data_IF_454766264286
#
_entry.id   IF_454766264286
#
_cell.length_a   1.000
_cell.length_b   1.000
_cell.length_c   1.000
_cell.angle_alpha   90.00
_cell.angle_beta   90.00
_cell.angle_gamma   90.00
#
_symmetry.space_group_name_H-M   'P 1'
#
loop_
_entity.id
_entity.type
_entity.pdbx_description
1 polymer ?
#
# COMPACT_ATOMS: atom_id res chain seq x y z
N UNK A 1 -31.10 -13.73 26.16
CA UNK A 1 -31.09 -12.49 27.25
C UNK A 1 -29.82 -11.79 25.94
N UNK A 2 -30.67 -11.02 24.73
CA UNK A 2 -30.24 -10.06 23.83
C UNK A 2 -29.46 -9.11 24.80
N UNK A 3 -28.61 -8.66 24.83
CA UNK A 3 -27.58 -7.29 24.85
C UNK A 3 -28.16 -6.39 24.06
N UNK A 4 -28.85 -5.58 24.95
CA UNK A 4 -29.46 -4.22 24.10
C UNK A 4 -27.83 -3.35 23.59
N UNK A 5 -27.33 -3.67 22.74
CA UNK A 5 -26.26 -2.57 22.57
C UNK A 5 -27.25 -1.02 22.53
N UNK A 6 -26.09 -0.43 23.77
CA UNK A 6 -26.34 0.78 24.15
C UNK A 6 -25.74 2.00 24.15
N UNK A 7 -25.46 3.27 23.72
CA UNK A 7 -24.87 3.93 23.78
C UNK A 7 -24.18 4.75 22.42
N UNK A 8 -22.60 5.06 22.43
CA UNK A 8 -22.15 4.90 20.93
C UNK A 8 -21.84 3.96 20.41
N UNK A 9 -21.90 2.43 20.41
CA UNK A 9 -22.17 1.90 19.58
C UNK A 9 -23.83 1.78 19.01
N UNK A 10 -24.51 2.13 19.56
CA UNK A 10 -26.17 2.04 18.68
C UNK A 10 -25.92 2.73 18.12
N UNK A 11 -25.48 4.48 18.01
CA UNK A 11 -25.07 5.46 17.35
C UNK A 11 -24.45 4.99 15.83
N UNK A 12 -23.34 4.26 16.17
CA UNK A 12 -22.22 3.42 15.28
C UNK A 12 -23.16 2.46 14.48
N UNK A 13 -23.65 1.83 14.76
CA UNK A 13 -24.52 0.40 14.27
C UNK A 13 -25.75 1.85 13.25
N UNK A 14 -26.25 2.01 13.87
CA UNK A 14 -27.59 2.98 12.80
C UNK A 14 -27.16 3.76 11.58
N UNK A 15 -26.13 4.59 11.57
CA UNK A 15 -24.98 5.26 10.61
C UNK A 15 -23.85 4.32 9.62
N UNK A 16 -24.08 2.92 9.79
CA UNK A 16 -23.07 2.19 9.64
C UNK A 16 -23.81 1.51 7.64
N UNK A 17 -25.34 1.12 8.00
CA UNK A 17 -25.50 1.06 6.89
C UNK A 17 -25.22 2.37 5.59
N UNK A 18 -25.11 3.11 5.91
CA UNK A 18 -24.68 4.27 5.14
C UNK A 18 -23.32 4.97 4.86
N UNK A 19 -22.55 3.97 5.74
CA UNK A 19 -21.28 4.26 5.72
C UNK A 19 -20.96 4.13 4.16
N UNK A 20 -20.81 3.53 3.38
CA UNK A 20 -20.25 3.57 1.73
C UNK A 20 -20.70 4.97 1.03
N UNK A 21 -21.93 5.37 1.70
CA UNK A 21 -22.60 6.60 1.07
C UNK A 21 -22.19 7.93 1.67
N UNK A 22 -21.69 7.67 2.52
CA UNK A 22 -21.01 9.22 3.33
C UNK A 22 -19.41 9.12 3.16
N UNK A 23 -18.70 8.35 2.48
CA UNK A 23 -17.65 8.64 2.41
C UNK A 23 -16.82 7.77 0.67
N UNK A 24 -15.97 9.03 0.08
CA UNK A 24 -15.78 9.36 -1.01
C UNK A 24 -14.96 7.84 -1.49
N UNK A 25 -14.01 7.23 -0.54
CA UNK A 25 -13.18 6.12 -0.73
C UNK A 25 -13.67 4.91 -0.89
N UNK A 26 -13.26 4.09 -1.20
CA UNK A 26 -14.43 2.32 -1.15
C UNK A 26 -13.64 1.56 0.01
N UNK A 27 -14.08 1.51 0.85
CA UNK A 27 -13.76 1.38 2.36
C UNK A 27 -14.61 0.57 3.00
N UNK A 28 -14.80 -0.68 3.63
CA UNK A 28 -15.91 -1.35 4.64
C UNK A 28 -15.17 -1.03 5.95
N UNK A 29 -16.59 -0.65 6.42
CA UNK A 29 -16.89 -1.05 7.99
C UNK A 29 -17.32 -1.83 8.82
N UNK A 30 -16.52 -2.11 9.61
CA UNK A 30 -16.62 -3.26 10.94
C UNK A 30 -17.24 -2.89 12.14
N UNK A 31 -18.21 -2.85 12.97
CA UNK A 31 -18.17 -2.83 14.53
C UNK A 31 -18.42 -4.18 15.03
N UNK A 32 -17.83 -3.84 16.86
CA UNK A 32 -17.90 -4.95 17.11
C UNK A 32 -18.08 -4.79 18.88
N UNK A 33 -18.74 -5.66 19.26
CA UNK A 33 -18.86 -5.58 21.17
C UNK A 33 -17.66 -5.86 21.42
N UNK A 34 -17.53 -6.56 22.59
CA UNK A 34 -16.12 -7.19 23.32
C UNK A 34 -15.77 -8.30 22.87
N UNK A 35 -16.94 -9.36 22.29
CA UNK A 35 -17.15 -10.71 22.20
C UNK A 35 -16.91 -10.79 21.09
N UNK A 36 -17.67 -10.28 20.05
CA UNK A 36 -17.86 -10.43 18.45
C UNK A 36 -18.21 -9.39 17.47
N UNK A 37 -18.38 -9.55 16.41
CA UNK A 37 -18.75 -8.77 15.34
C UNK A 37 -20.60 -8.53 15.16
N UNK A 38 -20.32 -7.30 15.59
CA UNK A 38 -22.06 -6.82 15.63
C UNK A 38 -22.40 -6.89 14.22
N UNK A 39 -21.38 -5.95 13.06
CA UNK A 39 -21.91 -5.67 12.05
C UNK A 39 -20.79 -5.34 11.02
N UNK A 40 -20.80 -5.76 10.00
CA UNK A 40 -20.03 -5.91 8.78
C UNK A 40 -20.66 -5.41 7.42
N UNK A 41 -20.37 -4.20 6.96
CA UNK A 41 -20.50 -3.68 5.33
C UNK A 41 -19.17 -3.73 4.50
N UNK A 42 -19.28 -4.57 3.38
CA UNK A 42 -17.52 -4.29 2.81
C UNK A 42 -17.69 -3.50 2.07
N UNK A 43 -15.89 -3.65 1.65
CA UNK A 43 -16.08 -1.76 0.10
C UNK A 43 -16.59 -3.12 -0.79
N UNK A 44 -16.81 -2.12 -1.84
CA UNK A 44 -17.48 -2.65 -3.44
C UNK A 44 -16.09 -4.23 -4.04
N UNK A 45 -14.72 -3.33 -3.51
CA UNK A 45 -13.62 -4.09 -4.51
C UNK A 45 -13.11 -4.77 -2.80
N UNK A 46 -13.61 -4.65 -1.64
CA UNK A 46 -12.93 -5.29 -0.63
C UNK A 46 -14.15 -5.95 0.15
N UNK A 47 -14.10 -7.42 -0.13
CA UNK A 47 -14.98 -8.45 0.62
C UNK A 47 -14.59 -9.43 1.68
N UNK A 48 -14.17 -9.04 3.10
CA UNK A 48 -13.70 -10.01 3.79
C UNK A 48 -14.39 -11.43 4.09
N UNK A 49 -15.65 -11.19 3.90
CA UNK A 49 -16.81 -12.20 3.97
C UNK A 49 -17.18 -12.54 5.84
N UNK A 50 -17.07 -11.44 6.34
CA UNK A 50 -17.20 -11.13 8.02
C UNK A 50 -18.26 -11.49 7.78
N UNK A 51 -19.41 -12.06 8.81
CA UNK A 51 -20.40 -12.51 9.08
C UNK A 51 -20.64 -11.44 10.94
N UNK A 52 -22.26 -11.17 10.98
CA UNK A 52 -22.44 -10.60 12.56
C UNK A 52 -21.94 -12.43 13.39
N UNK A 53 -21.93 -11.58 14.66
CA UNK A 53 -21.76 -13.00 15.19
C UNK A 53 -20.36 -13.78 15.12
N UNK A 54 -19.33 -13.33 14.46
CA UNK A 54 -18.31 -14.04 14.64
C UNK A 54 -17.82 -13.47 15.42
N UNK A 55 -17.08 -14.23 16.26
CA UNK A 55 -15.92 -13.79 17.46
C UNK A 55 -14.75 -13.37 17.28
N UNK A 56 -14.58 -12.24 18.42
CA UNK A 56 -13.24 -11.67 18.33
C UNK A 56 -12.19 -12.65 18.92
N UNK A 57 -10.99 -12.28 17.71
CA UNK A 57 -9.51 -13.11 17.75
C UNK A 57 -8.54 -12.21 17.74
N UNK A 58 -7.76 -12.55 18.43
CA UNK A 58 -6.22 -11.48 18.74
C UNK A 58 -5.62 -11.46 17.05
N UNK A 59 -6.02 -12.28 15.99
CA UNK A 59 -5.48 -11.39 15.13
C UNK A 59 -6.13 -10.41 14.60
N UNK A 60 -7.15 -10.31 14.79
CA UNK A 60 -8.30 -9.13 14.45
C UNK A 60 -7.70 -7.37 15.17
N UNK A 61 -7.43 -6.93 14.01
CA UNK A 61 -7.25 -5.43 14.55
C UNK A 61 -8.22 -5.03 15.77
N UNK A 62 -9.77 -5.24 15.58
CA UNK A 62 -10.41 -4.85 16.65
C UNK A 62 -10.39 -5.20 18.37
N UNK A 63 -10.19 -6.90 18.41
CA UNK A 63 -9.44 -7.53 19.34
C UNK A 63 -8.19 -6.68 20.00
N UNK A 64 -6.95 -5.94 19.24
CA UNK A 64 -6.10 -5.63 20.01
C UNK A 64 -6.53 -4.25 20.05
N UNK A 65 -7.35 -3.03 19.24
CA UNK A 65 -7.94 -1.78 19.76
C UNK A 65 -8.51 -1.84 21.04
N UNK A 66 -9.34 -3.02 21.51
CA UNK A 66 -10.07 -3.12 22.33
C UNK A 66 -9.46 -3.60 23.74
N UNK A 67 -8.60 -4.43 23.53
CA UNK A 67 -7.60 -4.85 24.77
C UNK A 67 -6.18 -3.99 25.24
N UNK A 68 -6.09 -3.03 24.24
CA UNK A 68 -4.74 -2.23 24.69
C UNK A 68 -5.54 -1.04 24.36
N UNK A 69 -6.41 -0.90 24.57
CA UNK A 69 -7.32 0.49 24.71
C UNK A 69 -6.61 1.90 23.87
N UNK A 70 -6.66 1.34 22.50
CA UNK A 70 -5.64 2.14 21.42
C UNK A 70 -5.64 1.96 20.15
N UNK A 71 -5.85 3.16 19.70
CA UNK A 71 -5.95 2.51 17.99
C UNK A 71 -4.78 2.02 17.55
N UNK A 72 -5.68 1.15 16.32
CA UNK A 72 -4.63 0.29 15.92
C UNK A 72 -4.98 0.44 14.52
N UNK A 73 -3.43 0.17 13.46
CA UNK A 73 -3.54 0.56 12.32
C UNK A 73 -2.78 -1.45 12.12
N UNK A 74 -3.59 -1.88 10.83
CA UNK A 74 -2.73 -2.97 10.40
C UNK A 74 -2.78 -3.16 8.92
N UNK A 75 -1.87 -3.45 8.50
CA UNK A 75 -1.20 -3.80 7.41
C UNK A 75 -1.67 -5.18 6.89
N UNK A 76 -2.32 -5.48 6.33
CA UNK A 76 -2.19 -7.39 5.75
C UNK A 76 -2.32 -7.28 4.14
N UNK A 77 -1.51 -8.26 4.15
CA UNK A 77 -0.65 -8.68 2.57
C UNK A 77 -2.12 -9.51 2.20
N UNK A 78 -1.93 -9.64 1.14
CA UNK A 78 -2.65 -10.09 -0.41
C UNK A 78 -3.07 -11.61 -0.27
N UNK A 79 -1.84 -12.35 0.92
CA UNK A 79 -1.95 -13.37 0.63
C UNK A 79 -3.01 -14.47 1.49
N UNK A 80 -3.70 -13.05 2.52
CA UNK A 80 -4.84 -13.96 3.04
C UNK A 80 -6.30 -13.69 2.91
N UNK A 81 -6.14 -12.64 1.71
CA UNK A 81 -7.88 -12.27 1.02
C UNK A 81 -7.41 -12.04 -0.13
N UNK A 82 -6.80 -12.32 -1.09
CA UNK A 82 -6.27 -11.90 -2.49
C UNK A 82 -5.81 -10.34 -2.98
N UNK A 83 -6.67 -9.72 -2.15
CA UNK A 83 -6.08 -8.00 -2.01
C UNK A 83 -5.43 -7.58 -1.09
N UNK A 84 -4.26 -6.77 -0.83
CA UNK A 84 -3.77 -6.20 -0.16
C UNK A 84 -4.06 -5.21 1.04
N UNK A 85 -4.84 -5.11 2.00
CA UNK A 85 -5.45 -4.07 2.74
C UNK A 85 -4.82 -3.75 3.93
N UNK A 86 -5.46 -2.26 4.57
CA UNK A 86 -5.49 -1.92 5.96
C UNK A 86 -6.63 -1.84 6.50
N UNK A 87 -6.68 -2.03 7.65
CA UNK A 87 -7.51 -2.58 9.06
C UNK A 87 -7.11 -1.23 10.38
N UNK A 88 -8.01 -0.68 10.23
CA UNK A 88 -7.99 0.85 10.97
C UNK A 88 -8.57 0.71 12.11
N UNK A 89 -8.43 0.23 12.93
CA UNK A 89 -9.31 -0.33 14.54
C UNK A 89 -9.65 0.78 15.73
N UNK A 90 -10.41 1.77 15.78
CA UNK A 90 -10.43 2.54 16.83
C UNK A 90 -11.33 2.01 17.84
N UNK A 91 -10.77 1.45 19.73
CA UNK A 91 -12.13 1.96 20.53
C UNK A 91 -12.94 2.40 20.51
N UNK A 92 -14.23 1.84 20.79
CA UNK A 92 -15.61 2.65 21.01
C UNK A 92 -15.89 2.48 22.53
N UNK A 93 -16.19 4.02 23.25
CA UNK A 93 -16.32 4.27 24.38
C UNK A 93 -18.13 4.07 25.15
N UNK A 94 -17.94 3.72 26.12
CA UNK A 94 -19.27 3.28 26.40
C UNK A 94 -19.74 5.03 27.16
N UNK A 95 -20.61 5.44 28.26
CA UNK A 95 -20.79 6.64 28.58
C UNK A 95 -19.91 6.75 30.38
N UNK A 96 -19.51 5.75 30.36
CA UNK A 96 -18.67 5.48 31.80
C UNK A 96 -17.11 5.90 31.37
N UNK A 97 -16.91 6.06 30.26
CA UNK A 97 -15.67 6.02 29.81
C UNK A 97 -14.53 4.80 29.44
N UNK A 98 -15.64 3.19 30.07
CA UNK A 98 -14.68 2.54 29.50
C UNK A 98 -15.22 1.59 28.00
N UNK A 99 -14.21 0.74 27.95
CA UNK A 99 -14.16 0.34 26.09
C UNK A 99 -15.53 -0.69 26.30
N UNK A 100 -16.18 -0.53 25.22
CA UNK A 100 -17.41 -1.34 25.02
C UNK A 100 -17.25 -2.21 22.95
N UNK A 101 -16.16 -1.73 23.09
CA UNK A 101 -16.10 -2.46 21.71
C UNK A 101 -15.67 -1.74 20.56
N UNK A 102 -15.28 -2.07 19.12
CA UNK A 102 -14.57 -0.83 18.25
C UNK A 102 -15.14 -1.22 16.86
N UNK A 103 -14.73 -0.23 16.27
CA UNK A 103 -14.99 0.14 14.91
C UNK A 103 -14.12 0.55 14.17
N UNK A 104 -13.64 -0.38 13.00
CA UNK A 104 -12.91 -0.87 11.95
C UNK A 104 -13.16 -0.47 10.89
N UNK A 105 -12.02 0.49 10.03
CA UNK A 105 -12.54 0.72 8.81
C UNK A 105 -11.43 0.05 7.82
N UNK A 106 -12.25 -0.67 6.98
CA UNK A 106 -10.98 -1.55 5.93
C UNK A 106 -11.29 -1.07 4.60
N UNK A 107 -9.63 -0.91 4.03
CA UNK A 107 -9.70 -0.29 2.76
C UNK A 107 -8.43 -1.01 2.06
N UNK A 108 -8.65 -1.20 0.66
CA UNK A 108 -7.48 -2.19 -0.27
C UNK A 108 -6.42 -0.45 -0.62
N UNK A 109 -5.33 -1.11 -0.72
CA UNK A 109 -4.02 -0.67 -0.50
C UNK A 109 -3.62 -1.22 -1.60
N UNK A 110 -4.13 -1.77 -2.57
CA UNK A 110 -3.75 -2.47 -4.07
C UNK A 110 -3.25 -1.24 -5.23
N UNK A 111 -4.01 -0.08 -5.03
CA UNK A 111 -3.12 0.89 -6.11
C UNK A 111 -2.19 1.63 -5.16
N UNK A 112 -1.83 1.96 -4.04
CA UNK A 112 -0.71 2.10 -3.12
C UNK A 112 0.52 1.76 -3.66
N UNK A 113 0.67 0.17 -3.39
CA UNK A 113 1.00 -0.99 -4.06
C UNK A 113 1.49 -0.99 -5.06
N UNK A 114 0.64 -0.72 -6.19
CA UNK A 114 1.23 -0.91 -7.58
C UNK A 114 1.63 0.27 -7.75
N UNK A 115 1.49 1.46 -7.51
CA UNK A 115 2.23 2.96 -7.54
C UNK A 115 3.83 2.90 -7.30
N UNK A 116 3.55 2.02 -5.37
CA UNK A 116 4.84 1.85 -5.40
C UNK A 116 6.22 0.74 -5.80
N UNK A 117 5.45 -0.02 -6.53
CA UNK A 117 6.04 -0.78 -7.42
C UNK A 117 6.42 -0.14 -8.71
N UNK A 118 5.47 0.38 -9.64
CA UNK A 118 6.24 1.24 -10.96
C UNK A 118 7.18 2.15 -10.25
N UNK A 119 7.06 3.56 -9.44
CA UNK A 119 8.33 4.08 -8.41
C UNK A 119 9.35 3.39 -8.47
N UNK A 120 9.46 2.08 -8.01
CA UNK A 120 10.32 1.09 -8.37
C UNK A 120 11.02 1.01 -9.04
N UNK A 121 10.64 0.50 -10.14
CA UNK A 121 10.77 -0.05 -11.58
C UNK A 121 11.12 1.10 -12.30
N UNK A 122 10.74 2.27 -12.26
CA UNK A 122 11.33 3.57 -13.18
C UNK A 122 12.51 3.88 -12.57
N UNK A 123 12.93 3.56 -11.03
CA UNK A 123 13.96 3.96 -9.92
C UNK A 123 15.20 3.37 -11.00
N UNK A 124 15.08 2.27 -10.93
CA UNK A 124 16.02 1.07 -11.42
C UNK A 124 16.32 1.08 -12.95
N UNK A 125 15.55 1.49 -13.70
CA UNK A 125 15.62 1.85 -14.80
C UNK A 125 16.23 2.96 -15.43
N UNK A 126 16.30 4.12 -14.58
CA UNK A 126 16.55 4.99 -14.56
C UNK A 126 18.16 5.05 -14.08
N UNK A 127 18.23 4.35 -13.66
CA UNK A 127 20.06 3.92 -12.88
C UNK A 127 20.90 3.37 -13.99
N UNK A 128 19.79 2.02 -14.83
CA UNK A 128 20.59 1.16 -15.96
C UNK A 128 20.80 2.87 -16.71
N UNK A 129 20.10 3.21 -17.37
CA UNK A 129 20.11 4.19 -18.18
C UNK A 129 21.07 5.23 -18.14
N UNK A 130 21.28 5.95 -17.20
CA UNK A 130 22.41 6.52 -16.87
C UNK A 130 23.57 5.57 -16.55
N UNK A 131 23.83 4.95 -16.09
CA UNK A 131 25.22 3.87 -16.19
C UNK A 131 25.28 3.77 -18.04
N UNK A 132 24.29 3.18 -19.00
CA UNK A 132 24.49 3.59 -20.58
C UNK A 132 25.03 4.47 -21.16
N UNK A 133 24.55 6.01 -20.56
CA UNK A 133 24.73 7.13 -21.02
C UNK A 133 26.17 6.74 -20.97
N UNK A 134 27.00 6.95 -19.39
CA UNK A 134 28.62 6.91 -19.34
C UNK A 134 29.08 6.24 -19.89
N UNK A 135 28.63 4.78 -20.26
CA UNK A 135 29.17 3.84 -21.57
C UNK A 135 29.46 4.23 -22.73
N UNK A 136 28.38 4.66 -23.42
CA UNK A 136 28.63 5.66 -24.49
C UNK A 136 29.01 6.81 -24.47
N UNK A 137 29.50 7.91 -23.76
CA UNK A 137 30.39 8.97 -23.44
C UNK A 137 31.93 8.42 -23.53
N UNK A 138 31.76 7.29 -22.60
CA UNK A 138 33.56 6.45 -22.63
C UNK A 138 33.70 6.05 -24.07
N UNK A 139 33.09 5.04 -24.83
CA UNK A 139 32.86 5.01 -25.85
C UNK A 139 33.23 6.00 -27.35
N UNK A 140 32.75 6.89 -27.20
CA UNK A 140 32.65 8.08 -28.34
C UNK A 140 33.90 8.70 -27.74
N UNK A 141 34.73 9.21 -26.17
CA UNK A 141 36.39 9.13 -26.13
C UNK A 141 36.65 8.58 -26.87
N UNK A 142 36.54 7.13 -26.45
CA UNK A 142 37.83 5.84 -27.24
C UNK A 142 37.97 6.34 -28.32
N UNK A 143 36.72 6.30 -29.48
CA UNK A 143 36.41 6.68 -30.71
C UNK A 143 36.87 8.21 -31.21
N UNK A 144 36.63 9.46 -30.81
CA UNK A 144 37.86 10.09 -30.44
C UNK A 144 39.23 10.19 -30.43
N UNK A 145 39.84 9.36 -29.52
CA UNK A 145 41.16 9.36 -29.33
C UNK A 145 41.64 8.47 -30.59
N UNK A 146 41.19 6.96 -31.00
CA UNK A 146 41.11 6.68 -32.27
C UNK A 146 41.30 7.46 -33.41
N UNK A 147 39.97 7.73 -33.70
CA UNK A 147 40.21 9.26 -34.91
C UNK A 147 41.29 10.35 -34.71
N UNK A 148 41.82 10.86 -33.49
CA UNK A 148 42.87 11.36 -33.72
C UNK A 148 44.47 10.85 -34.20
N UNK A 149 44.39 9.41 -33.48
CA UNK A 149 46.02 9.02 -33.59
C UNK A 149 45.83 8.43 -35.18
N UNK A 150 44.49 8.01 -35.94
CA UNK A 150 44.62 7.93 -37.23
C UNK A 150 44.85 9.10 -38.11
N UNK A 151 44.36 10.26 -37.62
CA UNK A 151 44.84 11.40 -38.37
C UNK A 151 46.00 11.88 -38.17
N UNK A 152 47.18 11.62 -37.57
CA UNK A 152 48.26 11.22 -37.06
C UNK A 152 48.62 10.35 -37.93
N UNK A 153 48.98 9.44 -38.46
CA UNK A 153 49.55 8.58 -38.91
C UNK A 153 49.31 8.31 -40.44
N UNK A 154 48.53 9.44 -40.98
CA UNK A 154 48.69 9.54 -42.78
C UNK A 154 50.23 9.31 -43.04
N UNK A 155 50.64 8.56 -43.95
CA UNK A 155 52.27 8.89 -44.07
C UNK A 155 53.02 9.74 -44.53
N UNK A 156 53.83 9.58 -43.84
CA UNK A 156 55.35 10.85 -44.15
C UNK A 156 56.11 10.55 -45.62
N UNK A 157 55.51 10.75 -46.70
CA UNK A 157 56.20 11.16 -47.96
C UNK A 157 56.65 9.98 -48.79
N UNK A 158 55.48 9.18 -49.49
CA UNK A 158 56.14 8.94 -50.75
C UNK A 158 56.92 9.92 -51.44
N UNK A 159 58.23 10.37 -51.46
CA UNK A 159 59.11 11.19 -52.61
C UNK A 159 59.00 10.40 -53.81
N UNK A 160 58.33 11.01 -55.07
CA UNK A 160 58.79 10.64 -56.19
C UNK A 160 60.47 10.25 -56.41
N UNK A 161 60.67 9.03 -56.78
CA UNK A 161 61.86 8.69 -57.08
C UNK A 161 61.73 9.26 -58.82
N UNK A 162 62.90 10.40 -58.89
CA UNK A 162 63.01 11.12 -60.36
C UNK A 162 64.06 10.24 -61.04
N UNK A 163 63.56 9.67 -62.45
CA UNK A 163 64.17 8.52 -63.39
C UNK A 163 63.30 8.92 -64.59
#
# INVERSE_FOLDING_TARGET
MQNEVTGMLSHLLAIAPFFNEMILEDSGICITNLEEVLYYKPAKELNLKIQAGLPLRPEMAAYAAISENVRIIRRMPATLHGIPFIAIANPVYDSTGQVAGAVVVIQSIELQEEIKRISTVLEKSMAIIAGTVDEVAAQTNEIAILSKLLARSKPESVKPVSG
#
